data_IF_258529163120
#
_entry.id   IF_258529163120
#
_cell.length_a   1.000
_cell.length_b   1.000
_cell.length_c   1.000
_cell.angle_alpha   90.00
_cell.angle_beta   90.00
_cell.angle_gamma   90.00
#
_symmetry.space_group_name_H-M   'P 1'
#
loop_
_entity.id
_entity.type
_entity.pdbx_description
1 polymer ?
#
# COMPACT_ATOMS: atom_id res chain seq x y z
N UNK A 1 -13.61 36.25 -28.00
CA UNK A 1 -13.60 36.17 -26.44
C UNK A 1 -13.62 34.69 -26.05
N UNK A 2 -12.12 34.59 -25.55
CA UNK A 2 -12.33 32.91 -25.27
C UNK A 2 -12.56 32.58 -23.63
N UNK A 3 -13.67 31.91 -23.69
CA UNK A 3 -14.16 31.22 -22.33
C UNK A 3 -13.23 29.97 -21.84
N UNK A 4 -12.17 30.81 -21.41
CA UNK A 4 -11.67 29.83 -20.11
C UNK A 4 -12.79 28.70 -19.23
N UNK A 5 -12.49 27.39 -19.97
CA UNK A 5 -13.12 26.18 -19.05
C UNK A 5 -12.62 25.93 -18.25
N UNK A 6 -13.23 26.31 -16.91
CA UNK A 6 -12.81 26.04 -15.53
C UNK A 6 -12.55 24.40 -15.37
N UNK A 7 -12.04 24.00 -14.74
CA UNK A 7 -11.66 22.39 -14.69
C UNK A 7 -12.21 22.14 -13.60
N UNK A 8 -13.45 20.67 -13.72
CA UNK A 8 -14.01 20.45 -12.79
C UNK A 8 -13.47 20.28 -11.10
N UNK A 9 -13.83 20.73 -9.82
CA UNK A 9 -13.61 20.61 -8.68
C UNK A 9 -13.60 19.20 -8.48
N UNK A 10 -13.26 18.98 -6.90
CA UNK A 10 -13.77 17.52 -6.12
C UNK A 10 -15.05 17.72 -5.75
N UNK A 11 -15.27 18.86 -5.41
CA UNK A 11 -16.72 19.02 -4.95
C UNK A 11 -17.90 18.74 -6.25
N UNK A 12 -17.27 19.54 -7.34
CA UNK A 12 -18.30 19.09 -8.68
C UNK A 12 -18.62 17.52 -8.89
N UNK A 13 -17.78 16.83 -8.79
CA UNK A 13 -17.30 15.21 -9.08
C UNK A 13 -18.38 14.83 -7.86
N UNK A 14 -18.13 14.72 -6.40
CA UNK A 14 -18.85 14.38 -5.14
C UNK A 14 -20.22 14.98 -5.81
N UNK A 15 -20.09 15.86 -6.26
CA UNK A 15 -22.29 16.44 -5.79
C UNK A 15 -22.76 15.34 -7.11
N UNK A 16 -21.59 15.51 -8.20
CA UNK A 16 -22.44 14.38 -9.67
C UNK A 16 -22.61 13.55 -9.12
N UNK A 17 -22.02 12.71 -8.45
CA UNK A 17 -22.30 11.42 -7.98
C UNK A 17 -23.40 10.86 -6.86
N UNK A 18 -23.11 12.07 -6.17
CA UNK A 18 -24.55 11.98 -5.17
C UNK A 18 -25.84 12.22 -5.52
N UNK A 19 -25.88 13.29 -6.87
CA UNK A 19 -27.28 14.03 -6.90
C UNK A 19 -27.31 13.03 -8.54
N UNK A 20 -26.76 13.05 -9.43
CA UNK A 20 -26.49 12.67 -10.35
C UNK A 20 -26.23 11.28 -11.37
N UNK A 21 -25.92 11.05 -10.57
CA UNK A 21 -24.64 9.29 -11.21
C UNK A 21 -26.10 8.35 -11.37
N UNK A 22 -25.85 8.08 -12.58
CA UNK A 22 -26.92 6.82 -12.34
C UNK A 22 -25.95 5.24 -12.35
N UNK A 23 -26.26 4.10 -12.38
CA UNK A 23 -25.59 2.72 -12.43
C UNK A 23 -24.62 2.34 -13.61
N UNK A 24 -24.63 3.09 -14.47
CA UNK A 24 -23.60 2.93 -15.48
C UNK A 24 -22.44 4.08 -15.44
N UNK A 25 -22.49 5.31 -14.83
CA UNK A 25 -21.68 6.62 -14.32
C UNK A 25 -21.46 5.91 -13.60
N UNK A 26 -21.69 5.21 -12.53
CA UNK A 26 -20.90 4.70 -10.82
C UNK A 26 -19.69 3.62 -11.14
N UNK A 27 -20.26 2.67 -12.48
CA UNK A 27 -19.34 1.51 -12.71
C UNK A 27 -18.42 1.72 -13.81
N UNK A 28 -18.50 3.00 -14.45
CA UNK A 28 -17.48 3.84 -15.07
C UNK A 28 -16.56 4.75 -14.17
N UNK A 29 -17.29 5.14 -13.18
CA UNK A 29 -16.00 6.02 -12.39
C UNK A 29 -15.24 5.12 -11.24
N UNK A 30 -15.74 3.65 -10.98
CA UNK A 30 -15.25 2.61 -10.23
C UNK A 30 -14.12 1.97 -11.32
N UNK A 31 -14.33 1.76 -11.97
CA UNK A 31 -13.26 1.52 -13.08
C UNK A 31 -11.99 2.24 -13.30
N UNK A 32 -12.27 3.33 -13.27
CA UNK A 32 -11.70 4.91 -13.56
C UNK A 32 -10.69 4.57 -12.02
N UNK A 33 -11.69 5.06 -11.00
CA UNK A 33 -10.56 4.70 -9.82
C UNK A 33 -9.84 3.71 -9.85
N UNK A 34 -10.23 2.08 -9.92
CA UNK A 34 -9.49 1.63 -9.91
C UNK A 34 -8.01 1.20 -10.70
N UNK A 35 -8.18 1.96 -12.07
CA UNK A 35 -6.99 2.31 -12.85
C UNK A 35 -5.81 3.18 -12.52
N UNK A 36 -6.54 4.08 -11.65
CA UNK A 36 -5.80 5.62 -11.30
C UNK A 36 -4.85 4.88 -10.12
N UNK A 37 -5.33 3.83 -9.21
CA UNK A 37 -5.06 3.28 -7.78
C UNK A 37 -3.93 2.43 -8.35
N UNK A 38 -4.19 1.23 -9.62
CA UNK A 38 -3.22 0.95 -9.93
C UNK A 38 -1.45 1.93 -10.45
N UNK A 39 -2.01 2.99 -11.12
CA UNK A 39 -1.03 3.90 -11.54
C UNK A 39 -0.38 3.65 -10.02
N UNK A 40 -1.02 4.47 -9.52
CA UNK A 40 -0.54 5.27 -8.20
C UNK A 40 0.72 4.17 -7.32
N UNK A 41 -0.41 2.70 -7.36
CA UNK A 41 0.66 1.40 -6.72
C UNK A 41 1.95 0.88 -7.78
N UNK A 42 2.17 1.15 -8.68
CA UNK A 42 3.20 0.85 -9.70
C UNK A 42 4.11 1.88 -9.52
N UNK A 43 3.92 3.47 -8.88
CA UNK A 43 4.29 4.78 -8.74
C UNK A 43 5.03 4.29 -7.68
N UNK A 44 4.49 3.80 -6.51
CA UNK A 44 5.00 3.67 -5.11
C UNK A 44 6.01 2.59 -5.19
N UNK A 45 5.16 1.52 -6.01
CA UNK A 45 6.77 0.17 -5.69
C UNK A 45 7.68 0.79 -6.52
N UNK A 46 7.49 1.25 -7.75
CA UNK A 46 8.82 1.87 -8.39
C UNK A 46 9.93 2.84 -7.43
N UNK A 47 9.52 3.65 -6.48
CA UNK A 47 9.87 4.61 -5.61
C UNK A 47 10.92 4.04 -4.34
N UNK A 48 10.17 2.56 -4.26
CA UNK A 48 10.64 1.64 -3.37
C UNK A 48 12.39 1.13 -3.54
N UNK A 49 13.33 1.74 -2.60
CA UNK A 49 14.76 1.20 -3.38
C UNK A 49 15.45 0.17 -1.67
N UNK A 50 16.59 -0.82 -2.66
CA UNK A 50 17.08 -1.44 -1.52
C UNK A 50 17.77 -0.41 0.02
N UNK A 51 17.42 -0.86 1.07
CA UNK A 51 18.22 0.08 2.24
C UNK A 51 17.26 1.01 2.63
N UNK A 52 16.16 1.01 2.10
CA UNK A 52 15.09 1.76 2.56
C UNK A 52 14.66 1.51 3.77
N UNK A 53 13.59 2.49 4.74
CA UNK A 53 13.03 2.05 5.87
C UNK A 53 11.23 2.11 5.36
N UNK A 54 10.47 1.17 5.42
CA UNK A 54 9.35 1.48 5.19
C UNK A 54 8.09 0.88 6.21
N UNK A 55 6.89 1.43 6.55
CA UNK A 55 6.03 0.79 7.19
C UNK A 55 4.99 0.19 5.90
N UNK A 56 4.74 -1.09 6.25
CA UNK A 56 3.74 -1.64 5.82
C UNK A 56 2.30 -1.79 5.82
N UNK A 57 1.59 -1.55 4.54
CA UNK A 57 0.22 -1.20 4.68
C UNK A 57 -0.36 -1.54 3.72
N UNK A 58 -1.88 -2.31 3.27
CA UNK A 58 -2.86 -2.97 3.00
C UNK A 58 -2.49 -4.22 2.17
N UNK A 59 -1.72 -4.71 3.45
CA UNK A 59 -1.71 -6.05 3.76
C UNK A 59 -2.77 -6.83 4.33
N UNK A 60 -2.69 -7.83 3.77
CA UNK A 60 -3.92 -9.08 4.39
C UNK A 60 -3.02 -10.68 4.84
N UNK A 61 -2.90 -10.55 6.47
CA UNK A 61 -3.76 -10.32 7.48
C UNK A 61 -3.42 -8.55 7.62
N UNK A 62 -4.74 -8.33 8.25
CA UNK A 62 -4.36 -7.06 8.91
C UNK A 62 -3.41 -6.48 10.10
N UNK A 63 -3.02 -7.32 10.46
CA UNK A 63 -1.73 -7.49 12.09
C UNK A 63 -0.23 -7.16 11.10
N UNK A 64 -0.04 -7.53 9.99
CA UNK A 64 0.71 -6.88 9.08
C UNK A 64 0.82 -5.48 8.88
N UNK A 65 -0.44 -4.89 9.13
CA UNK A 65 -0.21 -3.22 8.61
C UNK A 65 0.44 -2.57 9.78
N UNK A 66 1.37 -1.33 9.43
CA UNK A 66 1.69 -0.58 10.42
C UNK A 66 3.42 -1.41 11.10
N UNK A 67 3.90 -2.71 10.82
CA UNK A 67 5.14 -2.92 10.62
C UNK A 67 6.18 -2.02 10.21
N UNK A 68 6.74 -1.72 10.75
CA UNK A 68 8.42 -1.02 10.20
C UNK A 68 9.05 -1.82 9.93
N UNK A 69 10.17 -1.64 8.87
CA UNK A 69 11.39 -2.19 8.72
C UNK A 69 12.33 -1.59 7.63
N UNK A 70 13.10 -2.20 7.62
CA UNK A 70 14.24 -1.95 6.16
C UNK A 70 13.88 -2.61 4.72
N UNK A 71 14.25 -2.42 3.76
CA UNK A 71 13.90 -3.16 2.43
C UNK A 71 15.67 -3.91 2.27
N UNK A 72 15.97 -5.10 2.32
CA UNK A 72 16.69 -5.84 2.11
C UNK A 72 17.34 -6.37 0.85
N UNK A 73 15.94 -6.72 0.06
CA UNK A 73 16.28 -6.80 -1.24
C UNK A 73 14.70 -6.86 -1.98
N UNK A 74 15.21 -6.39 -2.97
CA UNK A 74 13.96 -7.01 -4.41
C UNK A 74 13.99 -7.51 -5.06
N UNK A 75 12.98 -8.49 -5.27
CA UNK A 75 13.06 -9.71 -6.42
C UNK A 75 11.35 -9.11 -7.18
N UNK A 76 12.09 -8.63 -7.97
CA UNK A 76 10.64 -8.27 -9.04
C UNK A 76 9.44 -7.11 -8.31
N UNK A 77 8.60 -7.33 -8.38
CA UNK A 77 7.60 -6.83 -7.62
C UNK A 77 7.37 -7.19 -6.25
N UNK A 78 8.20 -7.74 -5.82
CA UNK A 78 8.25 -8.02 -4.23
C UNK A 78 9.62 -7.44 -3.49
N UNK A 79 9.20 -7.24 -2.33
CA UNK A 79 10.77 -6.87 -1.67
C UNK A 79 11.17 -8.37 0.31
N UNK A 80 11.95 -8.40 -0.13
CA UNK A 80 12.41 -9.01 1.09
C UNK A 80 12.39 -7.89 2.58
N UNK A 81 11.81 -7.86 3.74
CA UNK A 81 11.90 -6.31 4.47
C UNK A 81 12.36 -7.07 5.86
N UNK A 82 13.31 -6.51 6.65
CA UNK A 82 13.62 -6.60 7.65
C UNK A 82 13.38 -6.01 8.42
N UNK A 83 12.32 -6.44 9.60
CA UNK A 83 11.63 -5.93 10.72
C UNK A 83 12.24 -5.05 11.56
N UNK A 84 11.50 -3.85 12.09
CA UNK A 84 12.10 -3.70 13.07
C UNK A 84 12.21 -4.60 14.39
N UNK A 85 12.91 -4.29 15.61
CA UNK A 85 12.84 -5.12 16.96
C UNK A 85 11.24 -5.19 17.68
N UNK A 86 10.76 -3.45 17.67
CA UNK A 86 9.41 -4.08 17.84
C UNK A 86 8.61 -4.54 16.92
N UNK A 87 8.40 -4.29 15.71
CA UNK A 87 7.40 -4.89 14.36
C UNK A 87 8.21 -6.75 14.47
N UNK A 88 9.36 -6.97 14.69
CA UNK A 88 9.46 -8.25 15.33
C UNK A 88 9.07 -8.88 16.15
N UNK A 89 9.37 -8.35 17.49
CA UNK A 89 8.05 -8.41 18.86
C UNK A 89 6.65 -8.59 18.46
N UNK A 90 6.18 -7.62 17.94
CA UNK A 90 4.59 -7.81 17.74
C UNK A 90 4.49 -9.07 16.56
N UNK A 91 4.96 -9.10 15.25
CA UNK A 91 4.89 -10.49 14.74
C UNK A 91 4.94 -11.69 15.14
N UNK A 92 5.65 -11.72 15.76
CA UNK A 92 6.01 -12.72 17.17
C UNK A 92 5.25 -13.21 17.61
N UNK A 93 4.10 -12.47 18.03
CA UNK A 93 3.24 -12.40 19.13
C UNK A 93 1.86 -12.95 18.11
N UNK A 94 1.15 -12.02 17.26
CA UNK A 94 0.45 -12.06 16.23
C UNK A 94 0.40 -13.25 15.20
N UNK A 95 1.63 -13.29 14.92
CA UNK A 95 1.80 -14.10 13.62
C UNK A 95 2.50 -15.54 13.45
N UNK A 96 2.62 -16.09 14.76
CA UNK A 96 2.61 -17.14 15.60
C UNK A 96 2.84 -18.15 14.95
N UNK A 97 1.63 -18.56 14.33
CA UNK A 97 1.13 -19.46 13.35
C UNK A 97 1.64 -19.67 12.30
N UNK A 98 2.26 -18.97 11.29
CA UNK A 98 2.53 -18.49 9.97
C UNK A 98 3.99 -17.67 9.80
N UNK A 99 4.72 -17.27 10.72
CA UNK A 99 6.00 -16.67 11.16
C UNK A 99 6.67 -17.82 12.00
N UNK A 100 8.02 -18.39 11.83
CA UNK A 100 8.23 -19.13 13.40
C UNK A 100 9.81 -18.12 13.42
N UNK A 101 9.48 -17.53 14.42
CA UNK A 101 10.88 -16.44 14.52
C UNK A 101 11.36 -17.00 16.06
N UNK A 102 12.41 -17.42 16.23
CA UNK A 102 13.32 -17.72 17.29
C UNK A 102 12.53 -16.64 18.42
N UNK A 103 12.73 -16.97 19.59
CA UNK A 103 12.97 -16.97 20.70
C UNK A 103 14.04 -15.78 21.02
N UNK A 104 14.24 -14.50 21.25
CA UNK A 104 14.85 -13.73 21.58
C UNK A 104 15.55 -12.96 20.13
N UNK A 105 15.18 -13.67 19.03
CA UNK A 105 15.68 -12.87 18.03
C UNK A 105 14.88 -11.27 17.39
N UNK A 106 15.95 -10.35 17.83
CA UNK A 106 15.39 -9.13 17.62
C UNK A 106 15.09 -8.69 15.96
N UNK A 107 15.46 -9.26 15.04
CA UNK A 107 15.50 -9.09 13.95
C UNK A 107 14.77 -9.97 13.00
N UNK A 108 13.70 -9.69 11.71
CA UNK A 108 13.68 -11.01 11.40
C UNK A 108 12.71 -10.44 9.64
N UNK A 109 13.74 -11.36 8.58
CA UNK A 109 13.38 -11.32 7.60
C UNK A 109 12.29 -11.25 6.74
N UNK A 110 11.30 -10.39 6.62
CA UNK A 110 9.98 -10.98 6.03
C UNK A 110 10.08 -11.18 4.74
N UNK A 111 9.64 -12.37 3.59
CA UNK A 111 10.40 -12.05 2.32
C UNK A 111 8.24 -11.94 1.84
N UNK A 112 8.51 -11.52 0.08
CA UNK A 112 7.39 -11.73 -0.52
C UNK A 112 6.38 -10.70 -0.36
N UNK A 113 6.74 -9.36 0.63
CA UNK A 113 5.98 -8.31 0.60
C UNK A 113 6.00 -7.42 -0.78
N UNK A 114 4.42 -7.22 -1.12
CA UNK A 114 4.30 -6.67 -2.63
C UNK A 114 5.25 -5.53 -2.41
N UNK A 115 5.66 -4.50 -3.33
CA UNK A 115 6.64 -3.27 -3.53
C UNK A 115 5.14 -1.78 -2.93
N UNK A 116 4.17 -2.53 -3.92
CA UNK A 116 2.63 -1.66 -3.87
C UNK A 116 2.20 -1.71 -2.14
N UNK A 117 2.62 -1.94 -1.19
CA UNK A 117 2.17 -1.95 0.28
C UNK A 117 3.14 -1.69 0.86
N UNK A 118 4.53 -1.28 0.47
CA UNK A 118 5.82 -0.57 1.04
C UNK A 118 5.48 0.85 1.20
N UNK A 119 5.32 1.91 2.21
CA UNK A 119 5.36 2.97 2.31
C UNK A 119 6.75 3.74 3.00
N UNK A 120 6.83 4.52 2.65
CA UNK A 120 7.64 5.81 3.17
C UNK A 120 7.89 6.62 4.53
#
# INVERSE_FOLDING_TARGET
>A
MSTATLAPTRTDAISFISDHADEADLDAIIATIKARQKVLDTRRASAVAVDQEVTLQGLQPKYLNGLTGTVRSIRGNYADVELSEKSTEQLRFYGRRRFIIAEGAKRYVMGGIPLSTCRD
#
